data_IF_215807598930
#
_entry.id   IF_215807598930
#
_cell.length_a   1.000
_cell.length_b   1.000
_cell.length_c   1.000
_cell.angle_alpha   90.00
_cell.angle_beta   90.00
_cell.angle_gamma   90.00
#
_symmetry.space_group_name_H-M   'P 1'
#
loop_
_entity.id
_entity.type
_entity.pdbx_description
1 polymer ?
#
# COMPACT_ATOMS: atom_id res chain seq x y z
N UNK A 1 37.00 -44.24 31.01
CA UNK A 1 38.15 -44.35 30.75
C UNK A 1 38.45 -43.05 29.42
N UNK A 2 39.19 -41.95 29.74
CA UNK A 2 39.64 -40.91 29.18
C UNK A 2 38.33 -40.30 28.05
N UNK A 3 38.14 -38.93 28.34
CA UNK A 3 39.21 -37.39 28.84
C UNK A 3 39.78 -37.28 27.59
N UNK A 4 39.44 -36.00 27.29
CA UNK A 4 40.21 -34.93 26.36
C UNK A 4 39.90 -33.41 26.29
N UNK A 5 40.12 -32.82 27.31
CA UNK A 5 39.82 -31.21 27.77
C UNK A 5 40.92 -30.34 26.65
N UNK A 6 40.60 -29.26 25.63
CA UNK A 6 41.27 -28.43 25.39
C UNK A 6 40.37 -27.05 25.54
N UNK A 7 40.05 -26.35 26.70
CA UNK A 7 40.54 -25.25 26.56
C UNK A 7 41.06 -24.11 25.33
N UNK A 8 40.29 -22.75 25.44
CA UNK A 8 40.80 -21.43 25.73
C UNK A 8 39.54 -20.45 25.84
N UNK A 9 39.34 -20.22 26.85
CA UNK A 9 39.76 -18.83 27.07
C UNK A 9 39.11 -17.04 26.66
N UNK A 10 38.51 -16.75 27.35
CA UNK A 10 37.53 -14.97 27.57
C UNK A 10 37.94 -13.62 26.52
N UNK A 11 37.04 -13.42 25.96
CA UNK A 11 37.07 -11.59 25.87
C UNK A 11 37.76 -11.10 24.49
N UNK A 12 36.47 -10.60 23.98
CA UNK A 12 36.55 -8.73 23.55
C UNK A 12 35.45 -8.55 23.40
N UNK A 13 35.10 -7.17 24.05
CA UNK A 13 33.83 -6.45 23.69
C UNK A 13 34.07 -5.78 21.89
N UNK A 14 32.77 -5.58 21.46
CA UNK A 14 32.76 -4.55 20.96
C UNK A 14 31.14 -4.66 20.53
N UNK A 15 30.33 -3.64 20.72
CA UNK A 15 29.25 -3.18 20.68
C UNK A 15 29.38 -2.89 19.07
N UNK A 16 28.22 -2.99 18.34
CA UNK A 16 28.02 -1.90 16.98
C UNK A 16 26.29 -1.15 17.80
N UNK A 17 26.48 -0.27 18.44
CA UNK A 17 25.52 1.01 18.30
C UNK A 17 26.57 1.82 17.45
N UNK A 18 25.88 1.95 16.43
CA UNK A 18 26.01 2.98 15.61
C UNK A 18 25.03 3.28 14.18
N UNK A 19 24.74 4.28 14.28
CA UNK A 19 23.88 4.97 12.91
C UNK A 19 24.41 4.91 11.67
N UNK A 20 23.41 4.20 10.39
CA UNK A 20 23.36 4.39 9.58
C UNK A 20 23.09 5.30 9.23
N UNK A 21 22.76 6.99 9.59
CA UNK A 21 22.25 7.83 8.80
C UNK A 21 22.83 8.54 7.01
N UNK A 22 22.11 8.09 6.32
CA UNK A 22 22.57 8.95 5.02
C UNK A 22 21.86 7.67 4.42
N UNK A 23 20.54 7.61 4.08
CA UNK A 23 20.46 8.68 2.62
C UNK A 23 21.30 8.23 1.41
N UNK A 24 21.16 7.06 0.85
CA UNK A 24 21.89 6.27 -0.38
C UNK A 24 21.81 7.74 -1.17
N UNK A 25 22.68 8.52 -1.71
CA UNK A 25 23.03 9.69 -2.25
C UNK A 25 22.74 8.62 -3.98
N UNK A 26 22.20 9.22 -4.93
CA UNK A 26 22.18 9.00 -6.40
C UNK A 26 23.69 9.08 -6.76
N UNK A 27 23.78 7.93 -7.53
CA UNK A 27 24.95 8.20 -8.03
C UNK A 27 26.21 8.22 -7.40
N UNK A 28 26.22 7.43 -6.45
CA UNK A 28 27.30 7.14 -5.53
C UNK A 28 28.12 5.94 -6.11
N UNK A 29 27.52 4.97 -7.13
CA UNK A 29 28.37 4.14 -7.50
C UNK A 29 27.71 2.60 -6.96
N UNK A 30 26.47 2.87 -6.06
CA UNK A 30 26.09 1.48 -5.47
C UNK A 30 24.54 1.40 -5.42
N UNK A 31 24.23 0.15 -6.18
CA UNK A 31 22.48 0.55 -5.46
C UNK A 31 22.26 0.02 -4.31
N UNK A 32 22.28 0.85 -3.57
CA UNK A 32 21.43 1.24 -2.08
C UNK A 32 20.17 0.48 -1.97
N UNK A 33 19.85 0.63 -0.67
CA UNK A 33 17.96 -0.03 -0.33
C UNK A 33 17.07 1.08 -1.07
N UNK A 34 16.12 1.07 -1.63
CA UNK A 34 15.32 1.43 -2.26
C UNK A 34 15.78 3.15 -3.55
N UNK A 35 16.42 2.74 -4.00
CA UNK A 35 16.85 2.82 -5.62
C UNK A 35 16.72 1.98 -6.03
N UNK A 36 15.98 2.30 -7.54
CA UNK A 36 15.58 1.34 -9.10
C UNK A 36 16.94 0.97 -9.61
N UNK A 37 17.95 2.11 -9.46
CA UNK A 37 19.49 2.13 -10.30
C UNK A 37 19.99 3.07 -9.91
N UNK A 38 21.97 3.05 -9.17
CA UNK A 38 22.37 4.08 -9.38
C UNK A 38 23.52 3.48 -10.44
N UNK A 39 23.53 5.21 -11.16
CA UNK A 39 23.91 5.43 -12.52
C UNK A 39 24.08 4.10 -14.01
N UNK A 40 25.29 3.37 -14.06
CA UNK A 40 25.43 2.12 -14.45
C UNK A 40 25.22 1.03 -13.91
N UNK A 41 25.01 0.75 -12.65
CA UNK A 41 24.72 -0.13 -11.98
C UNK A 41 22.33 -0.37 -11.81
N UNK A 42 22.62 -1.03 -12.77
CA UNK A 42 20.64 -1.53 -12.80
C UNK A 42 20.13 -2.65 -12.02
N UNK A 43 20.90 -3.01 -10.88
CA UNK A 43 20.49 -4.48 -10.12
C UNK A 43 20.21 -5.18 -11.38
N UNK A 44 20.74 -5.39 -12.13
CA UNK A 44 20.50 -6.37 -13.50
C UNK A 44 19.18 -6.32 -14.28
N UNK A 45 18.64 -5.54 -13.79
CA UNK A 45 17.45 -5.03 -14.69
C UNK A 45 17.72 -4.62 -16.04
N UNK A 46 16.74 -4.76 -17.12
CA UNK A 46 17.09 -4.02 -18.45
C UNK A 46 15.61 -3.91 -18.90
N UNK A 47 15.38 -3.03 -20.55
CA UNK A 47 14.01 -2.53 -20.85
C UNK A 47 13.26 -3.87 -21.14
N UNK A 48 14.20 -5.47 -21.40
CA UNK A 48 13.44 -6.67 -21.43
C UNK A 48 12.71 -7.32 -20.03
N UNK A 49 13.65 -7.26 -18.85
CA UNK A 49 12.74 -7.02 -17.52
C UNK A 49 11.70 -6.36 -17.08
N UNK A 50 11.95 -4.72 -17.67
CA UNK A 50 10.53 -4.02 -17.40
C UNK A 50 9.26 -3.80 -18.23
N UNK A 51 9.21 -5.40 -19.61
CA UNK A 51 8.82 -5.88 -20.10
C UNK A 51 8.09 -4.68 -21.47
N UNK A 52 9.99 -4.21 -21.84
CA UNK A 52 9.93 -3.69 -23.31
C UNK A 52 10.38 -4.89 -23.95
N UNK A 53 10.69 -4.72 -25.01
CA UNK A 53 11.03 -6.06 -26.07
C UNK A 53 12.89 -5.74 -26.41
N UNK A 54 13.41 -4.36 -26.29
CA UNK A 54 14.83 -4.04 -26.23
C UNK A 54 14.69 -2.85 -26.17
N UNK A 55 16.10 -2.02 -26.70
CA UNK A 55 16.51 -0.54 -25.98
C UNK A 55 17.59 -0.44 -25.07
N UNK A 56 18.03 0.55 -24.51
CA UNK A 56 18.83 0.89 -23.58
C UNK A 56 18.29 1.52 -22.00
N UNK A 57 18.47 0.47 -20.93
CA UNK A 57 17.39 1.09 -19.77
C UNK A 57 18.71 2.16 -19.24
N UNK A 58 18.43 3.11 -18.99
CA UNK A 58 19.51 4.08 -18.04
C UNK A 58 19.11 4.68 -16.50
N UNK A 59 19.59 5.22 -15.48
CA UNK A 59 19.14 5.71 -14.23
C UNK A 59 19.25 7.04 -14.37
N UNK A 60 17.91 7.44 -13.56
CA UNK A 60 17.97 9.07 -13.82
C UNK A 60 18.84 9.77 -12.54
N UNK A 61 18.83 10.99 -12.30
CA UNK A 61 19.47 10.89 -11.34
C UNK A 61 18.78 11.31 -9.75
N UNK A 62 18.02 10.99 -9.82
CA UNK A 62 16.75 10.71 -8.50
C UNK A 62 16.82 9.09 -8.70
N UNK A 63 17.71 8.13 -8.93
CA UNK A 63 17.95 7.05 -8.60
C UNK A 63 16.71 6.17 -9.29
N UNK A 64 15.39 6.28 -10.16
CA UNK A 64 14.57 5.86 -10.64
C UNK A 64 15.13 5.39 -11.97
N UNK A 65 14.17 4.17 -12.30
CA UNK A 65 14.75 3.96 -14.20
C UNK A 65 14.11 5.28 -15.00
N UNK A 66 15.04 5.08 -15.88
CA UNK A 66 14.41 6.19 -17.16
C UNK A 66 14.81 4.99 -18.23
N UNK A 67 13.17 4.24 -18.35
CA UNK A 67 12.76 3.74 -19.63
C UNK A 67 12.44 4.56 -21.11
N UNK A 68 13.09 6.02 -21.28
CA UNK A 68 12.61 6.69 -21.98
C UNK A 68 13.54 6.12 -23.58
N UNK A 69 14.58 5.31 -23.42
CA UNK A 69 15.22 4.46 -24.31
C UNK A 69 14.46 3.13 -24.71
N UNK A 70 13.94 2.61 -23.76
CA UNK A 70 13.26 1.55 -24.18
C UNK A 70 12.46 1.11 -25.20
N UNK A 71 12.43 -0.13 -26.07
CA UNK A 71 12.08 -0.26 -27.42
C UNK A 71 10.47 -0.92 -27.16
N UNK A 72 9.63 -0.35 -27.37
CA UNK A 72 7.90 -0.87 -27.48
C UNK A 72 8.03 -2.26 -28.75
N UNK A 73 7.59 -3.41 -28.65
CA UNK A 73 7.50 -3.97 -29.90
C UNK A 73 6.08 -3.30 -30.71
N UNK A 74 5.53 -2.86 -30.19
CA UNK A 74 4.22 -2.64 -30.90
C UNK A 74 4.43 -1.04 -31.80
N UNK A 75 5.74 -0.15 -31.53
CA UNK A 75 5.72 1.06 -32.00
C UNK A 75 6.10 0.51 -33.72
N UNK A 76 5.22 1.50 -34.24
CA UNK A 76 5.41 1.20 -36.05
C UNK A 76 4.43 -0.09 -36.63
N UNK A 77 3.32 -0.43 -35.70
CA UNK A 77 2.94 -1.29 -36.24
C UNK A 77 1.51 -0.78 -37.18
N UNK A 78 1.16 0.42 -37.05
CA UNK A 78 0.44 1.66 -37.29
C UNK A 78 -0.92 1.55 -36.30
N UNK A 79 -0.66 1.27 -35.18
CA UNK A 79 -2.22 1.23 -34.54
C UNK A 79 -1.36 1.54 -32.97
N UNK A 80 -2.64 2.67 -32.01
CA UNK A 80 -1.94 3.16 -30.83
C UNK A 80 -2.43 2.39 -30.17
N UNK A 81 -1.68 1.22 -29.12
CA UNK A 81 -2.12 0.51 -28.21
C UNK A 81 -1.36 0.00 -27.06
N UNK A 82 -2.06 -0.25 -25.89
CA UNK A 82 -1.46 0.04 -24.76
C UNK A 82 -1.40 1.55 -23.94
N UNK A 83 0.50 1.18 -23.72
CA UNK A 83 1.41 2.48 -23.00
C UNK A 83 1.31 3.29 -24.45
N UNK A 84 1.59 2.83 -25.70
CA UNK A 84 1.94 3.98 -27.03
C UNK A 84 1.13 5.45 -26.67
N UNK A 85 1.66 6.32 -26.51
CA UNK A 85 1.22 7.99 -26.76
C UNK A 85 0.37 7.51 -28.43
N UNK A 86 1.10 7.22 -29.12
CA UNK A 86 0.79 6.92 -31.05
C UNK A 86 1.86 5.68 -31.43
N UNK A 87 0.94 5.69 -32.51
CA UNK A 87 1.86 4.98 -33.75
C UNK A 87 1.77 5.63 -34.85
N UNK A 88 3.02 6.22 -35.72
CA UNK A 88 2.64 6.81 -36.63
C UNK A 88 1.12 7.53 -37.11
N UNK A 89 0.83 7.51 -38.02
CA UNK A 89 -0.71 8.02 -38.50
C UNK A 89 -1.53 8.12 -37.08
N UNK A 90 -1.66 6.92 -36.39
CA UNK A 90 -2.52 6.75 -35.18
C UNK A 90 -2.25 7.62 -33.67
N UNK A 91 -2.49 8.66 -33.79
CA UNK A 91 -2.08 9.80 -33.02
C UNK A 91 -3.39 9.78 -31.72
N UNK A 92 -3.87 8.77 -31.30
CA UNK A 92 -5.51 8.95 -30.95
C UNK A 92 -5.96 9.96 -30.58
N UNK A 93 -6.38 10.25 -31.94
CA UNK A 93 -7.43 11.96 -32.01
C UNK A 93 -6.68 13.11 -31.55
N UNK A 94 -5.52 12.84 -30.96
CA UNK A 94 -4.39 14.01 -30.66
C UNK A 94 -4.09 15.04 -31.59
N UNK A 95 -4.41 16.45 -32.01
CA UNK A 95 -3.68 17.40 -32.23
C UNK A 95 -2.89 18.22 -31.35
N UNK A 96 -2.11 19.03 -32.24
CA UNK A 96 -1.62 20.30 -32.15
C UNK A 96 -2.57 21.38 -31.45
N UNK A 97 -3.85 21.71 -31.49
CA UNK A 97 -4.89 22.44 -31.05
C UNK A 97 -5.02 21.55 -30.11
N UNK A 98 -5.36 20.76 -29.66
CA UNK A 98 -6.08 19.64 -27.99
C UNK A 98 -4.86 20.12 -27.64
N UNK A 99 -3.27 19.79 -27.96
CA UNK A 99 -2.55 19.68 -26.92
C UNK A 99 -1.59 21.47 -26.46
N UNK A 100 -2.96 22.43 -26.63
CA UNK A 100 -2.81 24.48 -26.65
C UNK A 100 -2.04 24.98 -27.69
N UNK A 101 -1.53 24.55 -28.69
CA UNK A 101 -0.87 24.56 -29.77
C UNK A 101 -1.97 25.80 -30.46
N UNK A 102 -1.78 26.97 -31.43
CA UNK A 102 -2.48 27.26 -32.52
C UNK A 102 -3.16 26.68 -33.45
N UNK A 103 -2.00 25.96 -33.75
CA UNK A 103 -2.32 24.48 -35.18
C UNK A 103 -1.05 24.31 -35.45
N UNK A 104 -1.02 23.41 -36.47
CA UNK A 104 0.49 22.68 -37.17
C UNK A 104 0.19 21.51 -37.15
N UNK A 105 1.14 20.74 -37.29
CA UNK A 105 0.95 19.31 -37.52
C UNK A 105 1.65 18.64 -36.46
N UNK A 106 0.93 17.17 -35.90
CA UNK A 106 1.50 16.57 -34.16
C UNK A 106 2.01 15.49 -35.32
N UNK A 107 2.64 14.80 -35.05
CA UNK A 107 3.57 13.49 -35.58
C UNK A 107 3.35 12.88 -34.41
N UNK A 108 3.91 11.35 -34.83
CA UNK A 108 4.78 10.35 -33.73
C UNK A 108 6.14 10.12 -34.42
N UNK A 109 7.08 10.07 -32.94
CA UNK A 109 8.19 9.69 -33.10
C UNK A 109 8.29 7.72 -33.42
N UNK A 110 9.70 7.02 -33.75
CA UNK A 110 9.83 6.35 -34.12
C UNK A 110 10.15 5.63 -32.68
N UNK A 111 9.85 6.29 -31.06
CA UNK A 111 9.66 5.63 -30.42
C UNK A 111 8.18 5.87 -29.68
N UNK A 112 7.04 6.22 -30.55
CA UNK A 112 5.78 5.95 -29.71
C UNK A 112 5.53 7.15 -28.76
N UNK A 113 6.03 8.46 -29.04
CA UNK A 113 6.67 9.63 -28.21
C UNK A 113 5.32 10.70 -29.24
N UNK A 114 4.13 11.52 -29.06
CA UNK A 114 4.29 12.79 -29.25
C UNK A 114 5.29 13.68 -30.06
N UNK A 115 5.55 14.24 -31.04
CA UNK A 115 6.02 15.48 -31.50
C UNK A 115 6.08 16.37 -32.06
N UNK A 116 5.91 17.70 -31.00
CA UNK A 116 5.05 18.42 -31.10
C UNK A 116 5.78 19.54 -31.91
N UNK A 117 6.81 19.00 -32.57
CA UNK A 117 8.22 20.00 -33.27
C UNK A 117 8.00 20.97 -34.08
N UNK A 118 6.28 20.61 -35.14
CA UNK A 118 5.97 20.81 -36.21
C UNK A 118 4.18 21.43 -35.74
N UNK A 119 4.19 21.60 -34.70
CA UNK A 119 2.91 22.57 -34.24
C UNK A 119 3.66 23.85 -34.04
N UNK A 120 2.30 25.14 -34.72
CA UNK A 120 2.51 26.32 -34.66
C UNK A 120 1.86 26.72 -33.88
N UNK A 121 2.45 28.30 -33.37
CA UNK A 121 2.21 29.12 -32.46
C UNK A 121 2.43 28.97 -31.13
N UNK A 122 2.35 29.78 -29.72
CA UNK A 122 2.29 29.34 -28.77
C UNK A 122 2.08 28.27 -28.51
N UNK A 123 2.64 27.19 -27.96
CA UNK A 123 1.60 25.69 -27.10
C UNK A 123 1.75 26.10 -26.13
N UNK A 124 1.52 25.14 -24.82
CA UNK A 124 0.58 25.50 -23.55
C UNK A 124 1.58 26.47 -23.15
N UNK A 125 1.33 27.98 -22.66
CA UNK A 125 1.53 28.77 -22.06
C UNK A 125 2.35 28.40 -20.39
N UNK A 126 2.62 28.23 -19.84
CA UNK A 126 2.83 27.85 -18.74
C UNK A 126 3.21 29.35 -17.80
N UNK A 127 2.13 29.25 -17.20
CA UNK A 127 2.28 30.66 -15.82
C UNK A 127 0.97 31.49 -16.70
N UNK A 128 0.36 31.36 -17.57
CA UNK A 128 -0.64 32.11 -18.29
C UNK A 128 -2.22 32.19 -16.83
N UNK A 129 -2.30 31.13 -16.33
CA UNK A 129 -3.50 30.84 -15.36
C UNK A 129 -3.98 29.93 -15.87
N UNK A 130 -4.26 29.36 -16.76
CA UNK A 130 -5.14 28.40 -17.62
C UNK A 130 -4.51 27.19 -17.56
N UNK A 131 -5.32 26.46 -17.14
CA UNK A 131 -4.52 24.69 -17.57
C UNK A 131 -4.96 24.33 -19.13
N UNK A 132 -4.25 23.57 -19.29
CA UNK A 132 -4.53 23.92 -21.43
C UNK A 132 -3.02 22.31 -22.14
N UNK A 133 -4.10 21.71 -22.63
CA UNK A 133 -2.91 20.71 -23.29
C UNK A 133 -2.65 19.92 -22.17
N UNK A 134 -1.56 19.75 -22.20
CA UNK A 134 -0.84 18.77 -21.30
C UNK A 134 -0.17 18.99 -20.02
N UNK A 135 -0.75 20.52 -19.59
CA UNK A 135 -0.15 20.88 -18.40
C UNK A 135 -0.97 20.32 -16.85
N UNK A 136 -0.03 20.03 -16.16
CA UNK A 136 -0.78 19.20 -14.80
C UNK A 136 -1.77 20.68 -14.05
N UNK A 137 -0.57 21.84 -14.20
CA UNK A 137 -1.03 22.79 -13.48
C UNK A 137 -0.45 23.95 -14.17
N UNK A 138 -1.20 25.65 -13.78
CA UNK A 138 -0.37 26.65 -14.59
C UNK A 138 -0.78 27.71 -13.53
N UNK A 139 0.69 27.98 -12.72
CA UNK A 139 0.80 28.91 -11.52
C UNK A 139 -0.26 28.58 -10.42
N UNK A 140 -1.23 29.10 -9.84
CA UNK A 140 -1.64 29.07 -9.09
C UNK A 140 -3.23 27.72 -8.90
N UNK A 141 -3.50 27.87 -10.67
CA UNK A 141 -4.38 26.78 -10.90
C UNK A 141 -4.06 25.26 -10.74
N UNK A 142 -4.16 24.33 -9.81
CA UNK A 142 -3.80 23.36 -9.61
C UNK A 142 -4.44 22.31 -10.70
N UNK A 143 -5.60 22.31 -11.13
CA UNK A 143 -6.14 21.65 -11.95
C UNK A 143 -6.89 20.61 -10.63
N UNK A 144 -7.09 21.06 -9.76
CA UNK A 144 -7.64 20.01 -9.09
C UNK A 144 -7.17 19.24 -7.59
N UNK A 145 -5.12 19.36 -8.29
CA UNK A 145 -4.68 18.56 -7.31
C UNK A 145 -4.47 19.09 -6.27
N UNK A 146 -3.90 18.37 -5.20
CA UNK A 146 -4.06 18.84 -4.06
C UNK A 146 -2.88 17.55 -3.50
N UNK A 147 -1.75 18.16 -2.58
CA UNK A 147 -1.35 16.91 -1.54
C UNK A 147 -2.03 15.74 -1.52
N UNK A 148 -3.18 16.00 -0.68
CA UNK A 148 -3.41 14.78 -0.25
C UNK A 148 -3.98 13.60 -1.75
N UNK A 149 -4.80 14.19 -2.54
CA UNK A 149 -4.90 13.57 -4.10
C UNK A 149 -3.77 13.07 -4.55
N UNK A 150 -2.75 13.74 -4.26
CA UNK A 150 -1.53 12.50 -5.23
C UNK A 150 -0.83 11.99 -3.81
N UNK A 151 -1.63 11.44 -2.79
CA UNK A 151 -0.69 10.84 -1.74
C UNK A 151 -0.01 11.51 -0.75
N UNK A 152 0.20 12.42 -0.91
CA UNK A 152 0.84 13.53 0.26
C UNK A 152 0.37 13.83 1.36
N UNK A 153 0.59 14.31 2.39
CA UNK A 153 0.23 14.73 3.90
C UNK A 153 -0.22 16.09 3.10
N UNK A 154 -0.55 17.18 4.05
CA UNK A 154 -0.85 18.40 4.12
C UNK A 154 0.40 19.53 3.58
N UNK A 155 -0.01 20.16 2.83
CA UNK A 155 1.27 21.43 2.28
C UNK A 155 0.81 21.92 1.52
N UNK A 156 1.62 23.62 0.59
CA UNK A 156 1.23 23.82 -0.66
C UNK A 156 1.95 22.80 -1.49
N UNK A 157 0.79 22.57 -2.67
CA UNK A 157 1.62 21.98 -3.50
C UNK A 157 1.76 23.08 -4.77
N UNK A 158 2.73 23.26 -5.26
CA UNK A 158 3.64 24.03 -6.15
C UNK A 158 3.23 23.69 -7.93
N UNK A 159 2.94 24.55 -8.69
CA UNK A 159 3.38 24.28 -10.42
C UNK A 159 4.80 24.75 -10.32
N UNK A 160 5.17 23.75 -11.37
CA UNK A 160 6.65 24.45 -11.70
C UNK A 160 6.53 25.18 -13.18
N UNK A 161 7.38 25.75 -13.24
CA UNK A 161 7.74 26.46 -14.84
C UNK A 161 7.39 25.78 -16.13
N UNK A 162 7.87 24.68 -15.83
CA UNK A 162 7.03 23.65 -17.17
C UNK A 162 5.95 23.11 -16.83
N UNK A 163 4.89 23.85 -15.97
CA UNK A 163 3.85 23.16 -16.21
C UNK A 163 3.76 21.75 -15.64
N UNK A 164 4.72 21.21 -14.70
CA UNK A 164 4.52 19.69 -13.89
C UNK A 164 4.04 20.34 -12.26
N UNK A 165 3.23 19.48 -11.26
CA UNK A 165 3.02 19.71 -10.03
C UNK A 165 4.35 19.60 -9.47
N UNK A 166 4.83 19.82 -8.37
CA UNK A 166 5.80 20.13 -7.67
C UNK A 166 5.45 19.50 -5.83
N UNK A 167 4.83 18.43 -5.74
CA UNK A 167 4.84 18.07 -4.41
C UNK A 167 5.83 17.95 -3.19
N UNK A 168 6.74 18.94 -3.38
CA UNK A 168 8.33 18.84 -2.54
C UNK A 168 7.87 19.48 -1.63
N UNK A 169 6.95 20.34 -1.52
CA UNK A 169 6.75 21.09 -0.24
C UNK A 169 5.36 20.38 0.08
N UNK A 170 4.82 19.52 -0.03
CA UNK A 170 3.77 18.73 0.40
C UNK A 170 4.42 18.01 1.70
N UNK A 171 4.22 18.04 2.69
CA UNK A 171 4.40 17.08 3.93
C UNK A 171 4.41 15.60 3.27
N UNK A 172 5.08 14.40 3.88
CA UNK A 172 4.87 13.26 3.94
C UNK A 172 3.58 13.17 4.87
N UNK A 173 2.96 11.66 4.44
CA UNK A 173 1.86 11.44 5.37
C UNK A 173 3.09 10.79 6.34
N UNK A 174 2.12 11.24 7.86
CA UNK A 174 3.19 10.94 8.72
C UNK A 174 2.73 9.06 8.71
N UNK A 175 3.78 8.43 8.98
CA UNK A 175 4.19 7.20 8.82
C UNK A 175 2.92 6.32 9.71
N UNK A 176 2.48 5.79 9.31
CA UNK A 176 1.46 5.20 10.36
C UNK A 176 2.07 3.68 10.28
N UNK A 177 2.69 3.65 11.43
CA UNK A 177 3.12 2.22 11.79
C UNK A 177 2.12 0.76 12.02
N UNK A 178 1.12 1.16 11.94
CA UNK A 178 -0.12 0.38 12.23
C UNK A 178 -0.40 -0.56 10.25
N UNK A 179 -0.04 0.51 9.48
CA UNK A 179 -0.31 0.14 7.84
C UNK A 179 0.91 0.28 7.14
N UNK A 180 1.77 0.63 8.06
CA UNK A 180 3.29 0.71 6.99
C UNK A 180 4.43 -0.39 7.29
N UNK A 181 4.29 -0.60 8.70
CA UNK A 181 5.31 -1.52 9.40
C UNK A 181 5.09 -3.17 8.80
N UNK A 182 5.99 -4.26 8.50
CA UNK A 182 6.07 -5.08 8.09
C UNK A 182 5.60 -5.89 9.57
N UNK A 183 5.14 -7.18 9.26
CA UNK A 183 5.08 -8.04 10.20
C UNK A 183 3.96 -7.53 11.71
N UNK A 184 3.79 -8.12 12.45
CA UNK A 184 2.60 -7.92 13.49
C UNK A 184 2.87 -6.35 14.34
N UNK A 185 3.56 -5.61 13.91
CA UNK A 185 3.68 -4.27 14.06
C UNK A 185 2.40 -3.13 13.20
N UNK A 186 2.49 -4.00 11.79
CA UNK A 186 1.79 -3.23 10.72
C UNK A 186 0.47 -4.12 10.75
N UNK A 187 -0.26 -3.95 11.46
CA UNK A 187 -1.60 -4.55 12.00
C UNK A 187 -2.26 -4.30 10.52
N UNK A 188 -2.76 -3.47 9.81
CA UNK A 188 -3.45 -3.12 8.74
C UNK A 188 -2.31 -3.08 7.53
N UNK A 189 -1.31 -3.68 7.35
CA UNK A 189 -0.47 -3.26 6.55
C UNK A 189 -0.92 -4.10 5.15
N UNK A 190 -1.63 -3.39 4.08
CA UNK A 190 -2.29 -4.08 3.04
C UNK A 190 -1.54 -5.00 2.34
N UNK A 191 -0.24 -5.41 2.12
CA UNK A 191 0.79 -5.89 1.64
C UNK A 191 1.35 -6.90 2.06
N UNK A 192 0.59 -7.58 3.53
CA UNK A 192 0.89 -8.83 4.17
C UNK A 192 -0.63 -9.75 4.51
N UNK A 193 -0.55 -10.50 4.81
CA UNK A 193 -1.52 -11.28 5.14
C UNK A 193 -1.13 -12.08 6.79
N UNK A 194 -1.52 -11.80 8.26
CA UNK A 194 -0.99 -11.71 9.22
C UNK A 194 -1.52 -13.15 9.80
N UNK A 195 -1.22 -13.88 10.39
CA UNK A 195 -1.57 -15.25 10.99
C UNK A 195 -1.92 -14.93 12.87
N UNK A 196 -3.20 -14.66 12.91
CA UNK A 196 -3.38 -14.45 14.53
C UNK A 196 -3.81 -15.79 15.09
N UNK A 197 -3.63 -16.33 16.25
CA UNK A 197 -3.65 -17.29 17.29
C UNK A 197 -4.62 -17.11 18.62
N UNK A 198 -5.32 -18.14 18.66
CA UNK A 198 -6.14 -17.99 20.04
C UNK A 198 -5.99 -19.40 20.18
N UNK A 199 -6.08 -19.39 21.78
CA UNK A 199 -5.99 -20.42 22.44
C UNK A 199 -6.55 -20.66 23.61
N UNK A 200 -7.41 -21.24 23.87
CA UNK A 200 -8.49 -21.34 24.66
C UNK A 200 -9.32 -22.92 24.84
N UNK A 201 -10.00 -23.13 26.10
CA UNK A 201 -11.23 -24.48 26.26
C UNK A 201 -11.70 -24.60 25.66
N UNK A 202 -11.76 -25.57 24.77
CA UNK A 202 -13.01 -25.79 24.01
C UNK A 202 -14.36 -26.00 23.87
N UNK A 203 -15.04 -25.79 25.65
CA UNK A 203 -16.02 -25.35 25.92
C UNK A 203 -16.46 -24.18 26.39
N UNK A 204 -15.18 -22.70 26.09
CA UNK A 204 -15.28 -22.05 26.36
C UNK A 204 -15.59 -21.01 24.21
N UNK A 205 -14.44 -22.06 23.62
CA UNK A 205 -15.09 -21.37 22.60
C UNK A 205 -16.09 -21.91 21.82
N UNK A 206 -16.70 -22.89 22.33
CA UNK A 206 -18.39 -23.55 22.21
C UNK A 206 -19.35 -22.42 22.43
N UNK A 207 -19.12 -22.03 23.98
CA UNK A 207 -19.87 -20.98 23.74
C UNK A 207 -19.75 -19.85 23.69
N UNK A 208 -18.57 -18.93 22.88
CA UNK A 208 -18.48 -17.93 22.01
C UNK A 208 -19.20 -18.40 21.13
N UNK A 209 -19.35 -19.53 20.39
CA UNK A 209 -20.27 -19.73 19.32
C UNK A 209 -21.13 -19.87 19.30
N UNK A 210 -21.62 -20.32 20.37
CA UNK A 210 -23.50 -20.26 20.86
C UNK A 210 -24.17 -19.25 20.74
N UNK A 211 -23.03 -17.84 21.12
CA UNK A 211 -23.29 -16.89 21.94
C UNK A 211 -24.55 -16.31 20.87
N UNK A 212 -26.07 -16.03 20.86
CA UNK A 212 -26.83 -15.69 20.46
C UNK A 212 -26.75 -13.93 20.20
N UNK A 213 -26.71 -13.44 18.82
CA UNK A 213 -26.24 -12.27 18.26
C UNK A 213 -27.76 -11.84 18.21
N UNK A 214 -28.69 -11.58 18.43
CA UNK A 214 -29.89 -11.30 18.89
C UNK A 214 -29.85 -11.07 20.25
N UNK A 215 -29.28 -11.50 21.09
CA UNK A 215 -29.51 -11.60 23.05
C UNK A 215 -28.16 -10.28 23.13
N UNK A 216 -28.67 -9.13 23.63
CA UNK A 216 -28.04 -8.01 23.80
C UNK A 216 -26.77 -8.52 24.99
N UNK A 217 -26.68 -9.64 25.50
CA UNK A 217 -25.68 -10.45 26.79
C UNK A 217 -24.57 -11.06 26.16
N UNK A 218 -23.25 -10.29 25.86
CA UNK A 218 -22.32 -10.87 25.25
C UNK A 218 -21.55 -11.89 26.20
N UNK A 219 -21.19 -13.22 25.29
CA UNK A 219 -20.50 -14.34 26.35
C UNK A 219 -19.33 -13.60 26.06
N UNK A 220 -17.74 -13.26 26.83
CA UNK A 220 -16.49 -13.16 26.86
C UNK A 220 -16.29 -14.13 28.02
N UNK A 221 -15.05 -14.88 26.76
CA UNK A 221 -14.17 -16.00 27.33
C UNK A 221 -12.47 -15.33 27.59
N UNK A 222 -11.89 -15.83 28.38
CA UNK A 222 -10.32 -15.74 28.08
C UNK A 222 -9.71 -17.07 27.25
N UNK A 223 -9.04 -15.78 26.55
CA UNK A 223 -7.72 -16.55 25.58
C UNK A 223 -6.14 -16.35 25.94
N UNK A 224 -5.56 -16.75 25.10
CA UNK A 224 -3.85 -16.77 25.06
C UNK A 224 -4.46 -16.15 23.33
N UNK A 225 -3.93 -14.93 23.07
CA UNK A 225 -3.93 -14.35 21.44
C UNK A 225 -1.87 -13.91 21.19
N UNK A 226 -1.56 -14.25 20.31
CA UNK A 226 -0.73 -13.77 19.68
C UNK A 226 -0.53 -13.53 18.07
N UNK A 227 0.07 -12.73 17.52
CA UNK A 227 0.45 -12.48 15.75
C UNK A 227 1.71 -13.46 15.79
N UNK A 228 1.85 -13.98 14.71
CA UNK A 228 3.05 -14.23 14.28
C UNK A 228 3.87 -14.65 14.60
N UNK A 229 4.09 -15.82 16.03
CA UNK A 229 5.18 -16.20 16.96
C UNK A 229 5.58 -15.49 17.64
N UNK A 230 4.66 -14.60 18.28
CA UNK A 230 4.75 -13.89 19.00
C UNK A 230 4.48 -14.09 20.37
N UNK A 231 5.51 -13.79 21.68
CA UNK A 231 4.72 -14.23 22.83
C UNK A 231 3.29 -14.27 23.07
N UNK A 232 2.41 -15.16 23.11
CA UNK A 232 0.71 -14.97 23.75
C UNK A 232 0.94 -14.05 24.59
N UNK A 233 -0.56 -13.42 24.79
CA UNK A 233 -0.99 -12.69 25.72
C UNK A 233 -2.13 -12.90 26.04
N UNK A 234 -3.24 -12.22 27.44
CA UNK A 234 -4.25 -12.85 27.56
C UNK A 234 -4.99 -11.91 27.40
N UNK A 235 -5.83 -12.26 26.75
CA UNK A 235 -7.15 -11.37 26.52
C UNK A 235 -8.78 -11.54 26.46
N UNK A 236 -9.66 -11.39 26.47
CA UNK A 236 -11.05 -11.39 26.64
C UNK A 236 -11.56 -11.61 24.62
N UNK A 237 -12.29 -12.44 24.24
CA UNK A 237 -12.64 -12.81 23.39
C UNK A 237 -14.16 -12.89 23.39
N UNK A 238 -14.60 -12.25 22.50
CA UNK A 238 -16.24 -12.65 22.23
C UNK A 238 -16.90 -12.59 20.97
N UNK A 239 -18.12 -13.53 20.33
CA UNK A 239 -18.65 -13.16 19.46
C UNK A 239 -18.87 -11.55 18.76
N UNK A 240 -19.09 -11.38 17.83
CA UNK A 240 -19.00 -9.85 16.83
C UNK A 240 -21.00 -10.34 16.62
N UNK A 241 -21.54 -9.67 16.59
CA UNK A 241 -22.88 -9.36 16.28
C UNK A 241 -22.73 -9.42 14.43
N UNK A 242 -22.71 -10.50 13.99
CA UNK A 242 -22.57 -11.25 12.63
C UNK A 242 -23.21 -12.56 12.43
N UNK A 243 -23.25 -12.96 11.35
CA UNK A 243 -24.14 -14.43 11.31
C UNK A 243 -22.81 -15.30 11.52
N UNK A 244 -22.90 -16.79 10.29
CA UNK A 244 -22.16 -17.36 10.66
C UNK A 244 -22.59 -18.52 11.66
N UNK A 245 -22.08 -19.84 10.91
CA UNK A 245 -22.44 -21.27 12.20
C UNK A 245 -21.27 -21.52 12.54
N UNK A 246 -20.11 -21.89 11.48
CA UNK A 246 -18.77 -22.38 11.65
C UNK A 246 -17.63 -21.14 11.70
N UNK A 247 -18.05 -19.57 10.98
CA UNK A 247 -17.20 -18.98 10.46
C UNK A 247 -17.58 -17.56 11.80
N UNK A 248 -17.68 -17.81 12.83
CA UNK A 248 -18.55 -16.16 13.32
C UNK A 248 -17.65 -15.65 13.36
N UNK A 249 -18.61 -14.08 13.46
CA UNK A 249 -17.21 -12.84 13.48
C UNK A 249 -16.56 -12.48 14.87
N UNK A 250 -15.74 -12.38 15.00
CA UNK A 250 -14.71 -12.63 16.17
C UNK A 250 -14.17 -11.06 16.80
N UNK A 251 -15.00 -10.97 18.28
CA UNK A 251 -13.95 -9.70 18.80
C UNK A 251 -13.01 -9.88 19.74
N UNK A 252 -11.94 -8.92 19.49
CA UNK A 252 -10.68 -9.92 21.08
C UNK A 252 -10.58 -8.24 21.24
N UNK A 253 -10.61 -8.07 23.08
CA UNK A 253 -10.52 -6.87 23.63
C UNK A 253 -9.32 -7.39 24.43
N UNK A 254 -8.26 -6.96 24.15
CA UNK A 254 -6.60 -6.50 24.08
C UNK A 254 -6.51 -6.49 25.82
N UNK A 255 -7.54 -5.32 26.21
CA UNK A 255 -7.37 -5.06 27.45
C UNK A 255 -8.43 -5.12 28.78
N UNK A 256 -9.33 -6.16 28.40
CA UNK A 256 -10.48 -6.87 28.92
C UNK A 256 -9.87 -7.46 30.55
N UNK A 257 -8.78 -8.35 30.91
CA UNK A 257 -8.32 -9.30 31.68
C UNK A 257 -6.95 -7.89 32.62
N UNK A 258 -6.36 -7.57 31.60
CA UNK A 258 -5.24 -7.08 32.05
C UNK A 258 -5.13 -4.84 31.42
N UNK A 259 -5.86 -4.14 32.56
CA UNK A 259 -5.67 -2.98 32.23
C UNK A 259 -4.73 -2.40 31.95
N UNK A 260 -5.11 -1.08 30.81
CA UNK A 260 -4.03 -0.91 29.69
C UNK A 260 -3.19 -1.46 28.56
N UNK A 261 -3.33 -2.97 28.78
CA UNK A 261 -2.75 -3.79 27.67
C UNK A 261 -3.45 -3.27 26.04
N UNK A 262 -2.31 -3.72 25.45
CA UNK A 262 -2.38 -2.71 24.53
C UNK A 262 -1.96 -3.81 22.93
N UNK A 263 -2.21 -4.34 21.55
CA UNK A 263 -1.57 -4.72 20.84
C UNK A 263 -1.01 -3.27 19.85
N UNK A 264 0.12 -2.91 20.11
CA UNK A 264 0.43 -2.15 19.03
C UNK A 264 -0.39 -0.74 19.33
N UNK A 265 -0.77 -0.41 20.03
CA UNK A 265 -2.11 0.44 21.02
C UNK A 265 -3.37 0.89 20.44
N UNK A 266 -3.76 -0.65 19.77
CA UNK A 266 -4.66 -0.95 19.74
C UNK A 266 -5.50 -1.31 21.00
N UNK A 267 -6.42 -1.55 21.28
CA UNK A 267 -7.13 -2.01 22.34
C UNK A 267 -8.19 -3.29 22.07
N UNK A 268 -8.33 -3.00 20.63
CA UNK A 268 -9.21 -4.02 19.99
C UNK A 268 -9.12 -4.55 19.35
N UNK A 269 -9.00 -5.85 18.11
CA UNK A 269 -9.14 -6.06 17.42
C UNK A 269 -10.04 -7.01 16.97
N UNK A 270 -11.02 -6.77 15.51
CA UNK A 270 -12.09 -7.23 15.12
C UNK A 270 -12.17 -7.40 13.45
N UNK A 271 -12.08 -9.15 13.76
CA UNK A 271 -12.28 -9.89 12.97
C UNK A 271 -13.21 -10.54 11.84
N UNK A 272 -14.11 -9.66 11.10
CA UNK A 272 -14.84 -9.76 10.31
C UNK A 272 -15.01 -11.00 9.49
N UNK A 273 -16.10 -11.65 10.09
CA UNK A 273 -16.80 -12.66 8.54
C UNK A 273 -17.51 -12.03 8.01
N UNK A 274 -17.75 -10.96 7.12
CA UNK A 274 -18.63 -10.36 5.96
C UNK A 274 -19.77 -11.29 5.70
N UNK A 275 -20.44 -11.40 7.39
CA UNK A 275 -21.86 -11.81 6.84
C UNK A 275 -22.63 -10.80 7.82
N UNK A 276 -23.56 -10.49 7.12
CA UNK A 276 -24.82 -9.28 7.89
C UNK A 276 -25.35 -10.52 8.88
N UNK A 277 -26.10 -9.62 9.97
CA UNK A 277 -26.53 -10.42 10.89
C UNK A 277 -27.57 -10.90 10.63
N UNK A 278 -27.34 -12.38 11.37
CA UNK A 278 -29.04 -13.07 11.33
C UNK A 278 -28.71 -14.58 10.43
N UNK A 279 -27.64 -14.33 9.37
CA UNK A 279 -27.72 -14.93 8.27
C UNK A 279 -26.92 -16.38 9.30
N UNK A 280 -27.46 -17.22 9.00
CA UNK A 280 -26.76 -18.51 9.68
C UNK A 280 -25.84 -19.39 8.27
N UNK A 281 -25.50 -18.71 7.85
CA UNK A 281 -24.51 -19.49 6.40
C UNK A 281 -23.41 -18.70 7.07
N UNK A 282 -22.08 -19.32 7.02
CA UNK A 282 -20.92 -18.87 6.85
C UNK A 282 -20.66 -18.08 5.12
N UNK A 283 -20.45 -16.80 5.39
CA UNK A 283 -20.33 -15.65 4.16
C UNK A 283 -18.83 -16.24 3.18
N UNK A 284 -19.41 -16.39 1.97
CA UNK A 284 -18.71 -16.55 0.84
C UNK A 284 -17.26 -15.29 0.68
N UNK A 285 -16.04 -16.27 -0.33
CA UNK A 285 -15.15 -15.26 -0.40
C UNK A 285 -15.64 -14.02 -1.46
N UNK A 286 -16.73 -13.89 -1.86
CA UNK A 286 -17.37 -12.60 -2.25
C UNK A 286 -18.17 -11.69 -1.53
N UNK A 287 -18.55 -11.81 -0.57
CA UNK A 287 -19.20 -11.09 0.21
C UNK A 287 -17.77 -10.50 1.09
N UNK A 288 -16.45 -11.17 1.22
CA UNK A 288 -16.08 -10.83 2.26
C UNK A 288 -14.75 -9.80 0.88
N UNK A 289 -14.70 -9.97 -0.09
CA UNK A 289 -14.25 -8.70 -1.14
C UNK A 289 -14.96 -8.03 -1.20
N UNK A 290 -16.38 -7.48 -1.27
CA UNK A 290 -17.49 -6.69 -0.99
C UNK A 290 -17.13 -5.77 0.07
N UNK A 291 -17.06 -6.27 1.21
CA UNK A 291 -16.65 -5.46 2.41
C UNK A 291 -15.43 -4.99 2.25
N UNK A 292 -14.39 -5.33 1.60
CA UNK A 292 -13.33 -4.59 2.18
C UNK A 292 -13.10 -3.92 0.53
N UNK A 293 -12.98 -4.32 -0.28
CA UNK A 293 -13.07 -3.13 -1.11
C UNK A 293 -14.25 -2.27 -1.09
N UNK A 294 -15.64 -1.63 -0.04
CA UNK A 294 -16.01 -1.06 -0.15
C UNK A 294 -15.25 0.41 1.38
N UNK A 295 -14.98 -0.89 2.17
CA UNK A 295 -14.19 -0.01 3.17
C UNK A 295 -12.94 0.91 2.58
N UNK A 296 -12.73 0.30 1.49
CA UNK A 296 -11.29 0.91 0.58
C UNK A 296 -11.59 2.00 -0.21
N UNK A 297 -13.01 1.64 -0.63
CA UNK A 297 -13.13 3.17 -1.62
C UNK A 297 -13.87 4.40 -0.88
N UNK A 298 -14.32 3.85 0.30
CA UNK A 298 -14.61 5.01 1.11
C UNK A 298 -13.44 6.02 1.99
N UNK A 299 -12.37 4.84 1.88
CA UNK A 299 -10.96 5.79 1.97
C UNK A 299 -9.85 6.49 0.86
N UNK A 300 -10.51 6.38 0.57
CA UNK A 300 -9.65 6.27 -1.00
C UNK A 300 -10.62 7.48 -1.40
N UNK A 301 -11.84 7.57 -1.63
CA UNK A 301 -12.66 8.72 -1.55
C UNK A 301 -12.20 9.86 -0.43
N UNK A 302 -11.22 9.67 0.07
CA UNK A 302 -11.04 10.85 1.54
C UNK A 302 -11.89 10.78 2.80
N UNK A 303 -13.30 9.71 2.71
CA UNK A 303 -13.99 9.57 3.92
C UNK A 303 -12.94 8.78 5.10
N UNK A 304 -13.30 9.11 6.35
CA UNK A 304 -12.63 8.86 7.41
C UNK A 304 -13.29 7.66 7.55
N UNK A 305 -12.71 6.37 7.23
CA UNK A 305 -13.26 5.27 7.79
C UNK A 305 -12.25 3.97 8.11
N UNK A 306 -12.30 2.88 8.27
CA UNK A 306 -11.65 2.05 9.19
C UNK A 306 -10.90 1.50 8.59
N UNK A 307 -9.78 1.46 8.91
CA UNK A 307 -8.49 0.22 8.10
C UNK A 307 -8.80 -1.03 8.08
N UNK A 308 -8.99 -1.66 6.78
CA UNK A 308 -8.89 -3.07 6.82
C UNK A 308 -7.86 -3.84 6.05
N UNK A 309 -7.64 -4.65 6.39
CA UNK A 309 -6.78 -6.15 5.83
C UNK A 309 -7.46 -7.31 5.68
N UNK A 310 -6.72 -8.18 5.15
CA UNK A 310 -6.96 -9.64 4.87
C UNK A 310 -6.25 -10.60 6.35
N UNK A 311 -6.89 -11.03 7.37
CA UNK A 311 -6.40 -11.95 7.87
C UNK A 311 -6.76 -13.54 8.44
N UNK A 312 -5.61 -14.13 8.68
CA UNK A 312 -5.96 -15.80 9.00
C UNK A 312 -6.23 -15.72 10.45
N UNK A 313 -7.11 -16.11 10.78
CA UNK A 313 -7.33 -16.56 12.28
C UNK A 313 -7.81 -18.02 12.54
N UNK A 314 -6.62 -18.59 13.58
CA UNK A 314 -6.67 -20.12 14.18
C UNK A 314 -7.05 -19.99 15.50
N UNK A 315 -7.73 -21.01 15.79
CA UNK A 315 -8.42 -21.34 17.51
C UNK A 315 -7.91 -22.49 17.46
N UNK A 316 -7.33 -22.87 18.24
CA UNK A 316 -6.91 -23.80 18.90
C UNK A 316 -6.01 -24.85 18.03
N UNK A 317 -5.23 -24.00 17.00
CA UNK A 317 -4.20 -24.13 15.55
C UNK A 317 -5.28 -25.07 15.02
N UNK A 318 -6.34 -24.66 14.94
CA UNK A 318 -7.12 -25.19 14.07
C UNK A 318 -7.75 -23.43 12.68
N UNK A 319 -7.12 -23.94 11.74
CA UNK A 319 -7.48 -22.36 10.71
C UNK A 319 -8.68 -22.50 10.25
N UNK A 320 -9.33 -21.03 11.20
CA UNK A 320 -11.02 -20.99 11.05
C UNK A 320 -11.45 -20.66 9.42
N UNK A 321 -10.45 -19.57 8.89
CA UNK A 321 -10.15 -18.95 7.69
C UNK A 321 -9.58 -17.58 7.61
N UNK A 322 -10.07 -17.17 6.28
CA UNK A 322 -9.63 -15.71 5.93
C UNK A 322 -11.02 -14.48 6.74
N UNK A 323 -10.30 -13.65 7.32
CA UNK A 323 -11.24 -12.66 7.90
C UNK A 323 -10.86 -11.71 7.33
N UNK A 324 -11.44 -9.93 7.74
CA UNK A 324 -10.96 -8.83 7.36
C UNK A 324 -11.02 -8.41 9.10
N UNK A 325 -9.76 -8.26 9.10
CA UNK A 325 -9.40 -7.42 10.34
C UNK A 325 -9.93 -5.60 9.76
N UNK A 326 -10.91 -5.43 10.52
CA UNK A 326 -11.55 -4.01 10.91
C UNK A 326 -11.34 -3.25 11.71
N UNK A 327 -10.81 -2.21 11.50
CA UNK A 327 -10.03 -0.96 12.59
C UNK A 327 -11.30 -0.89 13.65
N UNK A 328 -11.29 -0.72 14.65
CA UNK A 328 -12.41 -0.58 15.57
C UNK A 328 -12.08 1.44 15.54
N UNK A 329 -13.61 1.92 15.55
CA UNK A 329 -14.04 3.14 15.80
C UNK A 329 -13.90 3.56 16.99
N UNK A 330 -13.06 3.77 17.37
CA UNK A 330 -12.51 4.36 19.05
C UNK A 330 -12.06 5.47 19.27
N UNK A 331 -11.82 6.09 21.13
CA UNK A 331 -10.48 7.01 20.90
C UNK A 331 -9.08 6.94 20.31
N UNK A 332 -8.67 5.75 20.31
CA UNK A 332 -7.73 5.18 19.03
C UNK A 332 -7.47 5.81 17.66
N UNK A 333 -8.97 5.96 17.19
CA UNK A 333 -9.23 6.00 15.79
C UNK A 333 -9.06 7.46 15.97
N UNK A 334 -9.71 7.74 16.47
CA UNK A 334 -10.01 9.80 15.97
C UNK A 334 -9.28 10.41 16.74
#
# INVERSE_FOLDING_TARGET
>A
MRLLLISCSMSVLLACSGKVSSGGQCRDGKLDAGEDGDGADLGGNDCTSLGFTGGTLACRADCTFNDSACQSVFCGDGVAQGLEQCDGADLRGETCVSAGYSGGALACTGACRMDFSACTGLGPQCGNGNVEGLEECDGANMNGATCQNLGYGAGPLTCRIDCTLEPSACSNIAADPLSDATGCAGVYNIDQVLNYYLTLPAADWSAIKADDPEDNVEVVKGAEFSCEGETPIVVGVRRKRAGGDNKIGVKIDVNYFVANQTHYGLKNLVFDNSVGCCVADDGDLAAIIREYTAWRMMRFGGVVSSRTVFANLYVNNELLGVYINVERVDKVFL
#
